data_IF_382450380566
#
_entry.id   IF_382450380566
#
_cell.length_a   1.000
_cell.length_b   1.000
_cell.length_c   1.000
_cell.angle_alpha   90.00
_cell.angle_beta   90.00
_cell.angle_gamma   90.00
#
_symmetry.space_group_name_H-M   'P 1'
#
loop_
_entity.id
_entity.type
_entity.pdbx_description
1 polymer ?
#
# COMPACT_ATOMS: atom_id res chain seq x y z
N UNK A 1 -12.98 -5.58 -4.12
CA UNK A 1 -11.61 -6.65 -3.30
C UNK A 1 -11.75 -6.01 -1.76
N UNK A 2 -11.93 -6.74 -0.59
CA UNK A 2 -11.58 -6.38 0.39
C UNK A 2 -9.82 -6.79 0.68
N UNK A 3 -8.98 -5.66 1.36
CA UNK A 3 -7.55 -6.04 1.47
C UNK A 3 -7.11 -5.30 3.22
N UNK A 4 -6.28 -5.85 3.58
CA UNK A 4 -5.70 -5.41 5.10
C UNK A 4 -4.31 -4.52 4.86
N UNK A 5 -4.77 -2.56 5.40
CA UNK A 5 -3.82 -1.84 5.64
C UNK A 5 -3.41 -1.49 6.72
N UNK A 6 -1.94 -1.60 7.24
CA UNK A 6 -1.84 -1.66 8.47
C UNK A 6 -2.88 -2.25 9.53
N UNK A 7 -3.07 -3.10 8.89
CA UNK A 7 -4.21 -4.32 9.97
C UNK A 7 -5.49 -3.79 10.24
N UNK A 8 -5.47 -2.53 9.36
CA UNK A 8 -7.25 -1.93 8.76
C UNK A 8 -7.98 -2.31 7.51
N UNK A 9 -9.06 -3.16 7.68
CA UNK A 9 -9.77 -3.36 6.96
C UNK A 9 -10.16 -2.09 5.69
N UNK A 10 -9.88 -2.46 4.38
CA UNK A 10 -10.41 -1.45 3.45
C UNK A 10 -11.52 -2.63 2.10
N UNK A 11 -12.15 -1.72 1.93
CA UNK A 11 -12.80 -2.07 0.37
C UNK A 11 -12.76 -1.26 -0.42
N UNK A 12 -11.85 -1.42 -1.53
CA UNK A 12 -11.50 -1.02 -2.71
C UNK A 12 -11.95 -1.65 -4.30
N UNK A 13 -12.46 -0.81 -5.20
CA UNK A 13 -12.91 -1.28 -6.22
C UNK A 13 -11.84 -1.94 -6.97
N UNK A 14 -12.01 -2.54 -8.22
CA UNK A 14 -10.80 -3.51 -8.70
C UNK A 14 -11.01 -2.88 -10.25
N UNK A 15 -10.41 -2.73 -10.87
CA UNK A 15 -8.56 -2.60 -10.29
C UNK A 15 -8.37 -1.52 -9.88
N UNK A 16 -7.29 -1.87 -8.55
CA UNK A 16 -6.72 -0.99 -7.59
C UNK A 16 -5.15 -0.96 -7.66
N UNK A 17 -4.52 -0.07 -8.23
CA UNK A 17 -2.86 -0.27 -8.24
C UNK A 17 -2.59 -0.01 -6.04
N UNK A 18 -1.32 -0.63 -6.03
CA UNK A 18 -0.76 0.39 -4.77
C UNK A 18 -0.89 1.81 -4.36
N UNK A 19 -0.74 2.47 -5.72
CA UNK A 19 -0.48 4.46 -5.93
C UNK A 19 -2.45 4.68 -5.58
N UNK A 20 -3.06 4.04 -6.53
CA UNK A 20 -4.19 4.35 -6.21
C UNK A 20 -5.01 4.19 -4.84
N UNK A 21 -4.63 2.73 -4.20
CA UNK A 21 -4.58 2.40 -2.60
C UNK A 21 -4.68 3.83 -1.59
N UNK A 22 -3.16 4.38 -2.05
CA UNK A 22 -2.11 5.29 -1.30
C UNK A 22 -3.32 6.30 -1.17
N UNK A 23 -3.84 6.66 -2.42
CA UNK A 23 -4.53 8.08 -2.39
C UNK A 23 -5.69 7.72 -1.56
N UNK A 24 -6.51 6.80 -1.91
CA UNK A 24 -7.94 6.40 -0.74
C UNK A 24 -7.15 6.41 0.25
N UNK A 25 -6.54 5.61 0.67
CA UNK A 25 -6.69 6.20 2.33
C UNK A 25 -5.84 7.02 3.27
N UNK A 26 -5.62 8.06 2.12
CA UNK A 26 -4.66 9.29 2.02
C UNK A 26 -3.56 9.45 3.32
N UNK A 27 -2.69 8.42 2.26
CA UNK A 27 -1.48 7.91 2.92
C UNK A 27 -0.74 9.08 2.31
N UNK A 28 0.72 9.49 2.76
CA UNK A 28 1.55 10.28 1.94
C UNK A 28 2.64 9.50 1.02
N UNK A 29 2.74 10.23 -0.31
CA UNK A 29 3.60 9.32 -1.10
C UNK A 29 4.90 9.30 -0.86
N UNK A 30 5.52 10.24 -0.09
CA UNK A 30 6.56 10.36 0.38
C UNK A 30 7.30 9.98 1.77
N UNK A 31 8.17 9.49 1.73
CA UNK A 31 9.03 9.33 3.07
C UNK A 31 8.19 7.52 3.69
N UNK A 32 7.53 6.81 2.93
CA UNK A 32 6.88 5.79 2.79
C UNK A 32 7.62 4.86 2.28
N UNK A 33 7.76 3.39 2.77
CA UNK A 33 7.91 2.41 2.17
C UNK A 33 6.41 1.15 2.20
N UNK A 34 6.13 0.45 0.90
CA UNK A 34 4.84 0.09 0.90
C UNK A 34 5.32 -1.52 0.82
N UNK A 35 4.98 -2.18 1.69
CA UNK A 35 5.01 -4.00 1.85
C UNK A 35 3.65 -4.35 1.03
N UNK A 36 3.90 -5.54 0.40
CA UNK A 36 2.31 -6.14 0.12
C UNK A 36 2.57 -7.87 0.60
N UNK A 37 1.97 -8.22 1.10
CA UNK A 37 1.99 -9.96 1.38
C UNK A 37 3.60 -9.68 2.02
N UNK A 38 4.03 -9.10 2.97
CA UNK A 38 5.19 -9.02 3.53
C UNK A 38 6.55 -9.15 1.93
N UNK A 39 6.64 -8.59 1.13
CA UNK A 39 7.19 -8.00 0.17
C UNK A 39 7.06 -6.61 0.11
N UNK A 40 8.12 -6.20 -0.14
CA UNK A 40 8.29 -4.82 -0.42
C UNK A 40 8.20 -4.23 -1.91
N UNK A 41 7.37 -3.20 -2.00
CA UNK A 41 7.38 -3.16 -3.71
C UNK A 41 7.78 -1.45 -3.67
N UNK A 42 8.68 -1.62 -4.86
CA UNK A 42 9.31 -0.70 -5.09
C UNK A 42 8.33 0.87 -5.66
N UNK A 43 9.00 1.86 -5.49
CA UNK A 43 8.04 2.88 -5.90
C UNK A 43 7.80 3.03 -7.31
N UNK A 44 8.20 3.18 -7.76
CA UNK A 44 8.67 2.73 -9.62
C UNK A 44 7.33 1.81 -9.87
N UNK A 45 7.17 0.72 -8.93
CA UNK A 45 5.83 -0.49 -9.16
C UNK A 45 4.70 -0.13 -8.95
N UNK A 46 4.58 1.02 -8.15
CA UNK A 46 3.52 1.51 -7.43
C UNK A 46 2.65 2.10 -8.03
N UNK A 47 2.18 2.23 -9.21
CA UNK A 47 1.26 2.60 -10.30
C UNK A 47 0.61 0.68 -11.09
N UNK A 48 1.51 -0.14 -11.33
CA UNK A 48 1.38 -1.04 -11.96
C UNK A 48 0.68 -2.08 -11.25
N UNK A 49 1.54 -2.17 -10.13
CA UNK A 49 1.45 -3.41 -9.30
C UNK A 49 0.15 -3.45 -8.74
N UNK A 50 -0.87 -4.13 -9.28
CA UNK A 50 -2.67 -4.74 -9.06
C UNK A 50 -2.44 -4.88 -7.69
N UNK A 51 -3.43 -4.77 -6.75
CA UNK A 51 -3.40 -5.49 -5.58
C UNK A 51 -4.31 -6.23 -5.60
N UNK A 52 -4.71 -7.47 -4.91
CA UNK A 52 -5.93 -8.87 -5.33
C UNK A 52 -6.40 -8.61 -3.74
N UNK A 53 -7.64 -8.79 -3.68
CA UNK A 53 -8.52 -9.50 -2.70
C UNK A 53 -7.56 -10.67 -1.34
N UNK A 54 -7.62 -9.96 -0.11
CA UNK A 54 -6.65 -10.46 1.03
C UNK A 54 -5.56 -10.01 1.09
N UNK A 55 -4.97 -9.10 0.50
CA UNK A 55 -4.07 -8.54 0.35
C UNK A 55 -3.54 -8.15 1.56
N UNK A 56 -2.25 -8.10 2.35
CA UNK A 56 -2.10 -7.20 3.80
C UNK A 56 -1.06 -6.45 3.00
N UNK A 57 -1.15 -5.17 2.79
CA UNK A 57 -0.57 -3.77 2.44
C UNK A 57 0.07 -3.25 4.31
N UNK A 58 1.25 -2.89 4.72
CA UNK A 58 2.21 -2.29 5.27
C UNK A 58 2.51 -1.20 5.16
N UNK A 59 2.71 -0.02 5.36
CA UNK A 59 2.98 1.53 4.90
C UNK A 59 3.97 1.70 6.30
N UNK A 60 4.76 1.41 5.73
CA UNK A 60 6.06 2.16 6.69
C UNK A 60 6.62 2.98 6.45
N UNK A 61 6.75 4.03 7.67
CA UNK A 61 6.88 5.01 7.64
C UNK A 61 8.65 5.18 7.84
N UNK A 62 9.61 6.10 6.75
CA UNK A 62 10.77 5.90 7.18
C UNK A 62 10.70 6.91 8.71
N UNK A 63 11.41 6.35 9.53
CA UNK A 63 11.89 6.87 10.87
C UNK A 63 13.55 7.11 10.90
N UNK A 64 13.26 8.89 10.49
CA UNK A 64 14.14 9.45 10.64
C UNK A 64 15.31 9.19 12.02
N UNK A 65 16.42 8.47 12.01
CA UNK A 65 17.66 7.90 12.84
C UNK A 65 18.66 9.16 13.11
N UNK A 66 18.74 9.55 14.40
CA UNK A 66 19.42 10.34 14.54
C UNK A 66 20.71 10.66 14.36
#
# INVERSE_FOLDING_TARGET
MEISVNQQHYQLKEPCSVEQMLSLVNAPAKGIAVAVNHTIIAKSDWPVHVLRQGDQVMLIKATQGG
#
